data_IF_162031810536
#
_entry.id   IF_162031810536
#
_cell.length_a   1.000
_cell.length_b   1.000
_cell.length_c   1.000
_cell.angle_alpha   90.00
_cell.angle_beta   90.00
_cell.angle_gamma   90.00
#
_symmetry.space_group_name_H-M   'P 1'
#
loop_
_entity.id
_entity.type
_entity.pdbx_description
1 polymer ?
#
# COMPACT_ATOMS: atom_id res chain seq x y z
N UNK A 1 9.13 -7.03 34.40
CA UNK A 1 10.17 -6.51 33.50
C UNK A 1 9.20 -6.23 32.27
N UNK A 2 8.06 -7.61 31.98
CA UNK A 2 7.28 -7.20 30.81
C UNK A 2 6.38 -6.26 30.69
N UNK A 3 6.02 -5.79 31.84
CA UNK A 3 5.00 -4.17 31.98
C UNK A 3 6.37 -2.78 31.47
N UNK A 4 7.44 -2.85 31.63
CA UNK A 4 7.75 -1.64 31.24
C UNK A 4 8.77 -2.02 29.74
N UNK A 5 8.75 -3.12 29.18
CA UNK A 5 8.88 -3.33 27.82
C UNK A 5 7.56 -2.97 26.84
N UNK A 6 6.58 -3.66 27.42
CA UNK A 6 5.25 -3.54 26.83
C UNK A 6 4.71 -1.36 26.44
N UNK A 7 5.30 -0.79 27.69
CA UNK A 7 5.09 1.02 27.42
C UNK A 7 6.29 1.22 26.86
N UNK A 8 7.77 1.07 26.73
CA UNK A 8 8.69 1.17 25.38
C UNK A 8 8.26 1.04 24.08
N UNK A 9 7.56 -0.29 24.18
CA UNK A 9 6.77 -0.28 22.84
C UNK A 9 5.81 0.18 22.22
N UNK A 10 5.10 0.48 23.22
CA UNK A 10 3.91 1.86 22.63
C UNK A 10 4.35 3.10 22.37
N UNK A 11 5.16 3.35 23.21
CA UNK A 11 5.98 4.97 22.97
C UNK A 11 6.66 4.97 21.34
N UNK A 12 7.43 3.84 21.40
CA UNK A 12 7.98 3.89 20.01
C UNK A 12 7.25 3.75 18.81
N UNK A 13 6.50 3.25 18.86
CA UNK A 13 4.89 2.67 17.67
C UNK A 13 4.38 4.49 17.51
N UNK A 14 3.90 4.70 19.20
CA UNK A 14 3.97 6.06 18.93
C UNK A 14 4.49 7.79 18.01
N UNK A 15 5.78 7.35 18.56
CA UNK A 15 6.39 8.06 17.85
C UNK A 15 7.08 7.77 16.45
N UNK A 16 6.80 6.52 16.06
CA UNK A 16 6.97 6.55 14.53
C UNK A 16 5.68 6.69 13.85
N UNK A 17 4.49 6.89 14.62
CA UNK A 17 3.50 7.36 13.93
C UNK A 17 3.05 9.11 13.83
N UNK A 18 3.85 9.42 14.53
CA UNK A 18 3.99 10.79 15.05
C UNK A 18 4.98 11.14 13.86
N UNK A 19 5.68 10.52 13.64
CA UNK A 19 7.30 11.09 12.21
C UNK A 19 6.45 10.64 10.88
N UNK A 20 5.56 9.75 11.23
CA UNK A 20 5.10 9.23 9.95
C UNK A 20 3.99 10.62 9.18
N UNK A 21 2.87 10.99 10.78
CA UNK A 21 2.14 11.79 10.13
C UNK A 21 2.95 13.25 9.21
N UNK A 22 3.79 13.07 10.11
CA UNK A 22 4.57 15.09 9.35
C UNK A 22 5.23 14.65 8.09
N UNK A 23 5.39 13.46 7.66
CA UNK A 23 5.80 13.45 6.04
C UNK A 23 4.44 13.15 5.07
N UNK A 24 3.43 13.47 6.00
CA UNK A 24 1.95 13.25 5.10
C UNK A 24 1.96 14.19 4.17
N UNK A 25 2.24 14.99 4.34
CA UNK A 25 2.06 16.79 2.99
C UNK A 25 3.12 15.79 2.35
N UNK A 26 4.19 15.73 2.99
CA UNK A 26 4.88 14.91 1.59
C UNK A 26 4.83 13.88 0.46
N UNK A 27 3.78 12.74 1.35
CA UNK A 27 2.87 12.01 1.05
C UNK A 27 1.91 12.44 -0.27
N UNK A 28 1.15 13.16 0.35
CA UNK A 28 0.01 14.07 -0.61
C UNK A 28 0.76 14.58 -2.15
N UNK A 29 1.99 15.34 -1.78
CA UNK A 29 2.21 15.86 -3.11
C UNK A 29 3.06 15.25 -3.65
N UNK A 30 3.66 14.15 -3.44
CA UNK A 30 4.23 12.88 -4.12
C UNK A 30 3.31 11.74 -4.90
N UNK A 31 1.92 11.58 -4.37
CA UNK A 31 1.23 10.31 -5.07
C UNK A 31 -0.27 11.10 -5.01
N UNK A 32 -0.76 12.04 -4.56
CA UNK A 32 -1.95 12.65 -4.51
C UNK A 32 -2.72 12.48 -5.95
N UNK A 33 -1.46 12.92 -6.84
CA UNK A 33 -2.53 12.36 -8.45
C UNK A 33 -2.86 11.23 -8.79
N UNK A 34 -2.06 10.31 -8.15
CA UNK A 34 -3.08 8.59 -8.16
C UNK A 34 -4.32 8.78 -7.02
N UNK A 35 -4.55 9.35 -6.13
CA UNK A 35 -5.46 9.40 -5.16
C UNK A 35 -6.85 8.99 -6.36
N UNK A 36 -7.81 8.20 -5.40
CA UNK A 36 -9.02 7.82 -5.97
C UNK A 36 -9.13 7.03 -7.02
N UNK A 37 -7.70 6.28 -7.85
CA UNK A 37 -7.95 5.63 -8.74
C UNK A 37 -8.06 4.16 -7.58
N UNK A 38 -8.95 3.44 -8.38
CA UNK A 38 -9.98 2.36 -8.23
C UNK A 38 -10.24 1.68 -9.35
N UNK A 39 -10.30 0.27 -9.65
CA UNK A 39 -10.81 -0.55 -10.37
C UNK A 39 -10.79 -2.16 -9.79
N UNK A 40 -12.21 -2.40 -10.55
CA UNK A 40 -12.64 -4.12 -9.80
C UNK A 40 -12.88 -4.09 -11.23
N UNK A 41 -13.25 -6.12 -11.34
CA UNK A 41 -13.93 -6.98 -12.22
C UNK A 41 -14.63 -7.44 -11.98
N UNK A 42 -15.36 -7.21 -10.82
CA UNK A 42 -16.92 -7.69 -10.13
C UNK A 42 -16.44 -8.42 -8.53
N UNK A 43 -15.55 -8.87 -8.35
CA UNK A 43 -15.20 -9.81 -7.19
C UNK A 43 -14.08 -9.13 -6.62
N UNK A 44 -13.05 -8.78 -7.23
CA UNK A 44 -12.35 -7.66 -6.87
C UNK A 44 -11.49 -6.78 -6.82
N UNK A 45 -12.00 -6.06 -5.70
CA UNK A 45 -11.58 -4.49 -6.18
C UNK A 45 -10.03 -3.76 -6.00
N UNK A 46 -9.18 -3.36 -6.63
CA UNK A 46 -7.60 -2.78 -6.25
C UNK A 46 -7.78 -1.20 -6.24
N UNK A 47 -7.54 -0.78 -4.84
CA UNK A 47 -7.34 0.80 -4.72
C UNK A 47 -5.84 1.10 -4.53
N UNK A 48 -5.75 2.44 -5.00
CA UNK A 48 -4.32 3.32 -4.23
C UNK A 48 -4.82 3.34 -2.76
N UNK A 49 -3.52 3.32 -1.72
CA UNK A 49 -3.50 3.90 -0.82
C UNK A 49 -2.93 5.26 -0.57
N UNK A 50 -3.94 6.16 0.09
CA UNK A 50 -4.23 7.20 -0.33
C UNK A 50 -4.05 8.10 1.23
N UNK A 51 -3.35 7.46 2.02
CA UNK A 51 -2.25 8.24 3.47
C UNK A 51 -1.62 7.01 3.84
N UNK A 52 -0.41 7.15 4.65
CA UNK A 52 0.33 6.92 5.51
C UNK A 52 0.13 5.86 6.41
N UNK A 53 -1.35 6.34 7.27
CA UNK A 53 -1.63 5.71 7.87
C UNK A 53 -2.55 4.48 7.49
N UNK A 54 -3.36 4.98 5.79
CA UNK A 54 -3.57 3.99 5.10
C UNK A 54 -2.28 2.19 4.67
N UNK A 55 -1.43 2.66 4.35
CA UNK A 55 -0.35 2.30 4.17
C UNK A 55 0.11 1.76 5.49
N UNK A 56 0.22 1.93 6.59
CA UNK A 56 0.39 1.93 8.37
C UNK A 56 -0.14 0.46 8.42
N UNK A 57 -1.66 0.86 8.42
CA UNK A 57 -2.95 -0.51 8.16
C UNK A 57 -2.60 -1.80 7.45
N UNK A 58 -2.12 -1.35 6.05
CA UNK A 58 -2.01 -2.42 5.16
C UNK A 58 -0.85 -3.30 5.71
N UNK A 59 0.07 -2.42 6.21
CA UNK A 59 0.93 -3.26 6.51
C UNK A 59 1.02 -4.06 8.28
N UNK A 60 0.12 -3.41 8.56
CA UNK A 60 -0.17 -4.45 10.23
C UNK A 60 -1.08 -5.53 9.98
N UNK A 61 -2.02 -5.30 9.13
CA UNK A 61 -3.19 -6.34 8.52
C UNK A 61 -2.56 -7.77 8.23
N UNK A 62 -1.92 -7.27 7.02
CA UNK A 62 -0.96 -7.54 5.60
C UNK A 62 0.55 -8.40 6.54
N UNK A 63 0.87 -8.25 7.47
CA UNK A 63 2.05 -8.75 8.31
C UNK A 63 2.99 -8.22 7.24
N UNK A 64 3.07 -7.19 6.43
CA UNK A 64 4.25 -6.86 5.75
C UNK A 64 4.97 -5.39 5.73
N UNK A 65 6.13 -5.37 5.40
CA UNK A 65 7.22 -4.16 5.75
C UNK A 65 6.72 -2.86 4.70
N UNK A 66 5.42 -3.16 4.62
CA UNK A 66 5.74 -1.68 4.11
C UNK A 66 5.62 -0.28 4.56
N UNK A 67 5.10 -0.30 5.36
CA UNK A 67 5.39 1.01 6.48
C UNK A 67 6.50 0.76 7.09
N UNK A 68 6.69 -0.01 7.43
CA UNK A 68 8.36 -0.03 8.84
C UNK A 68 9.33 -0.09 7.55
N UNK A 69 9.38 -0.43 6.55
CA UNK A 69 10.77 -0.13 5.39
C UNK A 69 10.09 1.77 4.84
N UNK A 70 9.11 2.10 4.85
CA UNK A 70 8.95 3.53 4.40
C UNK A 70 8.29 3.60 2.49
N UNK A 71 7.79 2.85 2.47
CA UNK A 71 7.48 2.77 1.17
C UNK A 71 6.61 4.16 0.47
N UNK A 72 6.10 4.33 1.65
CA UNK A 72 5.29 5.96 1.22
C UNK A 72 6.27 7.17 1.08
N UNK A 73 7.74 7.00 1.45
CA UNK A 73 8.83 8.08 0.96
C UNK A 73 9.40 7.43 -0.24
N UNK A 74 9.30 6.38 -1.28
CA UNK A 74 10.22 6.09 -2.37
C UNK A 74 8.87 6.70 -3.07
N UNK A 75 9.28 7.54 -3.92
CA UNK A 75 9.39 8.19 -5.13
C UNK A 75 8.54 7.54 -6.28
N UNK A 76 9.48 6.66 -6.51
CA UNK A 76 9.23 5.37 -7.75
C UNK A 76 8.40 4.45 -7.51
N UNK A 77 7.37 4.22 -6.35
CA UNK A 77 6.56 3.35 -5.49
C UNK A 77 5.24 3.95 -5.44
N UNK A 78 4.73 3.08 -6.23
CA UNK A 78 2.75 3.34 -5.37
C UNK A 78 2.17 1.86 -4.85
N UNK A 79 1.48 1.98 -3.62
CA UNK A 79 0.96 0.74 -3.19
C UNK A 79 -0.37 1.00 -3.35
N UNK A 80 -0.96 -0.16 -3.79
CA UNK A 80 -2.65 -0.67 -3.78
C UNK A 80 -2.66 -1.53 -3.03
N UNK A 81 -3.86 -1.49 -2.52
CA UNK A 81 -4.91 -2.98 -1.68
C UNK A 81 -5.73 -3.63 -2.73
N UNK A 82 -5.56 -4.63 -2.38
CA UNK A 82 -6.80 -5.97 -3.29
C UNK A 82 -7.31 -6.02 -2.18
N UNK A 83 -8.91 -6.47 -2.93
CA UNK A 83 -9.94 -6.91 -1.54
C UNK A 83 -11.00 -6.92 -1.82
N UNK A 84 -11.30 -7.84 -1.53
CA UNK A 84 -12.95 -9.15 -2.05
C UNK A 84 -13.69 -8.54 -0.63
N UNK A 85 -15.22 -7.85 -1.15
CA UNK A 85 -15.98 -7.81 0.30
C UNK A 85 -15.16 -6.50 1.22
N UNK A 86 -14.38 -5.98 0.65
CA UNK A 86 -13.57 -5.29 2.00
C UNK A 86 -12.44 -5.63 2.77
N UNK A 87 -11.87 -7.10 2.60
CA UNK A 87 -11.04 -7.80 3.60
C UNK A 87 -9.98 -7.87 2.07
N UNK A 88 -8.96 -7.59 2.69
CA UNK A 88 -7.82 -7.57 1.90
C UNK A 88 -7.33 -8.66 2.00
N UNK A 89 -6.49 -9.04 0.44
CA UNK A 89 -6.43 -10.38 -0.08
C UNK A 89 -4.89 -10.41 -0.57
N UNK A 90 -4.69 -8.71 -0.96
CA UNK A 90 -2.98 -8.90 -1.81
C UNK A 90 -2.93 -7.67 -1.23
N UNK A 91 -1.76 -6.78 -0.81
CA UNK A 91 -0.62 -5.74 -0.88
C UNK A 91 -0.16 -5.53 -2.28
N UNK A 92 -0.56 -4.89 -3.08
CA UNK A 92 0.33 -4.49 -4.43
C UNK A 92 1.39 -3.14 -4.45
N UNK A 93 2.88 -3.92 -4.60
CA UNK A 93 3.71 -2.44 -4.92
C UNK A 93 3.45 -2.41 -6.73
N UNK A 94 3.42 -0.93 -7.22
CA UNK A 94 3.60 -0.28 -8.58
C UNK A 94 4.58 0.46 -8.66
N UNK A 95 5.56 0.08 -9.80
CA UNK A 95 6.97 0.90 -10.07
C UNK A 95 6.00 1.84 -11.38
N UNK A 96 6.48 3.46 -10.63
CA UNK A 96 6.24 4.56 -11.70
C UNK A 96 7.22 4.34 -12.41
N UNK A 97 8.12 4.33 -12.16
CA UNK A 97 9.34 4.39 -13.30
C UNK A 97 9.23 3.50 -14.58
N UNK A 98 8.77 1.77 -14.42
CA UNK A 98 8.84 0.94 -15.25
C UNK A 98 7.41 0.64 -15.69
N UNK A 99 6.37 1.26 -14.82
CA UNK A 99 4.64 0.92 -15.14
C UNK A 99 4.67 -0.49 -14.83
N UNK A 100 5.12 -1.37 -14.27
CA UNK A 100 5.04 -2.96 -14.21
C UNK A 100 4.71 -2.96 -12.17
N UNK A 101 4.22 -4.10 -12.27
CA UNK A 101 3.96 -4.83 -10.75
C UNK A 101 5.56 -5.67 -10.33
N UNK A 102 5.38 -4.78 -9.43
CA UNK A 102 6.53 -5.32 -8.94
C UNK A 102 6.82 -6.57 -7.45
N UNK A 103 5.51 -6.05 -7.00
CA UNK A 103 5.53 -7.33 -5.72
C UNK A 103 3.94 -7.32 -5.77
N UNK A 104 3.77 -7.99 -5.59
CA UNK A 104 1.56 -8.67 -4.82
C UNK A 104 2.01 -10.08 -4.08
N UNK A 105 1.58 -9.62 -3.08
CA UNK A 105 2.05 -10.68 -1.97
C UNK A 105 0.51 -10.07 -0.85
N UNK A 106 -0.42 -11.54 -0.39
CA UNK A 106 -0.99 -11.76 0.62
C UNK A 106 -0.12 -11.69 1.67
N UNK A 107 -1.16 -11.99 2.83
CA UNK A 107 -0.56 -11.87 4.25
C UNK A 107 0.74 -12.98 4.92
N UNK A 108 1.93 -12.61 5.29
CA UNK A 108 2.84 -13.15 5.23
C UNK A 108 3.50 -13.31 4.26
N UNK A 109 3.79 -12.37 3.12
CA UNK A 109 4.54 -12.80 2.00
C UNK A 109 3.87 -13.61 0.79
N UNK A 110 2.83 -14.49 1.02
CA UNK A 110 2.38 -15.81 0.26
C UNK A 110 1.40 -15.25 -0.79
N UNK A 111 1.49 -16.04 -1.79
CA UNK A 111 0.62 -15.53 -2.74
C UNK A 111 -1.00 -16.25 -2.61
N UNK A 112 -1.88 -15.68 -2.88
CA UNK A 112 -3.07 -16.15 -2.89
C UNK A 112 -3.42 -16.92 -3.98
N UNK A 113 -4.53 -17.31 -3.78
CA UNK A 113 -5.47 -18.15 -5.07
C UNK A 113 -5.52 -17.15 -6.09
N UNK A 114 -5.93 -15.91 -5.59
CA UNK A 114 -5.97 -15.05 -6.75
C UNK A 114 -5.19 -14.19 -7.31
N UNK A 115 -3.96 -14.40 -7.33
CA UNK A 115 -2.93 -14.06 -7.52
C UNK A 115 -2.79 -13.38 -8.72
N UNK A 116 -2.86 -14.58 -10.17
CA UNK A 116 -3.39 -14.13 -11.35
C UNK A 116 -3.67 -13.62 -11.59
N UNK A 117 -5.08 -13.55 -11.01
CA UNK A 117 -6.43 -12.79 -11.36
C UNK A 117 -6.00 -11.44 -11.05
N UNK A 118 -5.42 -10.53 -10.00
CA UNK A 118 -5.06 -9.39 -9.42
C UNK A 118 -3.91 -8.92 -10.42
N UNK A 119 -3.00 -9.63 -10.78
CA UNK A 119 -1.66 -9.37 -12.07
C UNK A 119 -2.27 -9.31 -13.13
N UNK A 120 -3.41 -9.75 -13.87
CA UNK A 120 -4.30 -9.45 -15.09
C UNK A 120 -5.12 -8.09 -14.97
N UNK A 121 -5.59 -7.97 -13.35
CA UNK A 121 -6.82 -6.99 -13.33
C UNK A 121 -6.21 -5.60 -13.66
N UNK A 122 -4.59 -5.78 -13.21
CA UNK A 122 -3.32 -4.50 -12.61
C UNK A 122 -3.02 -4.49 -13.99
N UNK A 123 -2.95 -4.95 -14.97
CA UNK A 123 -2.24 -5.30 -16.51
C UNK A 123 -3.18 -4.51 -17.14
N UNK A 124 -4.15 -4.86 -17.25
CA UNK A 124 -5.20 -4.50 -17.94
C UNK A 124 -5.77 -2.67 -17.58
N UNK A 125 -5.42 -2.48 -16.44
CA UNK A 125 -5.82 -1.44 -15.82
C UNK A 125 -4.47 -0.03 -15.80
N UNK A 126 -3.35 -0.63 -16.12
CA UNK A 126 -1.68 0.28 -15.64
C UNK A 126 -1.95 1.71 -16.34
N UNK A 127 -2.50 1.35 -17.40
CA UNK A 127 -2.89 2.74 -18.37
C UNK A 127 -3.28 3.72 -17.68
N UNK A 128 -4.64 3.66 -16.27
CA UNK A 128 -5.48 4.16 -15.85
C UNK A 128 -4.12 4.93 -15.02
N UNK A 129 -3.71 4.26 -14.42
CA UNK A 129 -2.38 5.07 -13.90
C UNK A 129 -1.40 5.62 -14.79
N UNK A 130 -1.03 5.53 -15.68
CA UNK A 130 -0.14 5.80 -16.42
C UNK A 130 -0.76 7.46 -16.78
N UNK A 131 -2.05 7.51 -17.06
CA UNK A 131 -2.80 8.93 -17.41
C UNK A 131 -2.73 9.80 -16.23
N UNK A 132 -2.34 9.05 -15.08
CA UNK A 132 -2.32 10.04 -13.70
C UNK A 132 -0.90 10.66 -13.61
N UNK A 133 0.16 10.20 -14.14
CA UNK A 133 1.52 10.42 -13.84
C UNK A 133 1.16 12.04 -14.88
N UNK A 134 0.66 12.18 -16.12
CA UNK A 134 0.89 13.53 -17.32
C UNK A 134 -0.29 14.31 -16.75
N UNK A 135 -1.24 14.36 -15.81
CA UNK A 135 -2.05 15.29 -15.59
C UNK A 135 -1.67 16.10 -13.92
#
# INVERSE_FOLDING_TARGET
MAKKRRHMQMERRQEERRKALEQEASFVKAKGRFFGVEFSDGEICIKVLDSVEAIRQEGEAMHHCVFTNEYYLKADSLILSATIDGKRIETIEVSLKRMEVVQSRGVCNKNTPYHGQILKLMKGNMSLIRKRMTA
#
